data_IF_753660364145
#
_entry.id   IF_753660364145
#
_cell.length_a   1.000
_cell.length_b   1.000
_cell.length_c   1.000
_cell.angle_alpha   90.00
_cell.angle_beta   90.00
_cell.angle_gamma   90.00
#
_symmetry.space_group_name_H-M   'P 1'
#
loop_
_entity.id
_entity.type
_entity.pdbx_description
1 polymer ?
#
# COMPACT_ATOMS: atom_id res chain seq x y z
N UNK A 1 -5.57 16.00 -31.61
CA UNK A 1 -6.64 15.09 -31.12
C UNK A 1 -6.79 13.80 -32.91
N UNK A 2 -7.26 12.90 -32.39
CA UNK A 2 -6.87 11.42 -33.31
C UNK A 2 -8.15 12.04 -34.33
N UNK A 3 -7.95 11.85 -35.88
CA UNK A 3 -8.95 12.03 -36.72
C UNK A 3 -8.86 10.67 -37.77
N UNK A 4 -10.28 10.14 -37.04
CA UNK A 4 -10.46 8.70 -37.98
C UNK A 4 -10.72 8.85 -39.65
N UNK A 5 -11.23 10.14 -39.85
CA UNK A 5 -11.35 10.27 -41.16
C UNK A 5 -10.08 10.09 -42.61
N UNK A 6 -9.28 9.97 -41.62
CA UNK A 6 -7.53 9.87 -41.97
C UNK A 6 -7.38 8.41 -42.73
N UNK A 7 -8.13 7.17 -42.10
CA UNK A 7 -7.65 5.50 -41.56
C UNK A 7 -6.45 5.54 -41.36
N UNK A 8 -5.80 6.06 -40.76
CA UNK A 8 -3.89 5.41 -39.95
C UNK A 8 -4.48 4.38 -39.34
N UNK A 9 -3.71 3.80 -39.48
CA UNK A 9 -2.89 2.81 -38.71
C UNK A 9 -2.22 3.19 -37.65
N UNK A 10 -2.25 3.16 -36.17
CA UNK A 10 -1.31 3.42 -35.61
C UNK A 10 -0.20 2.76 -35.03
N UNK A 11 0.58 2.34 -34.65
CA UNK A 11 1.65 1.50 -34.19
C UNK A 11 1.52 1.27 -32.93
N UNK A 12 1.06 1.93 -31.47
CA UNK A 12 0.66 1.43 -30.74
C UNK A 12 -1.08 2.57 -30.27
N UNK A 13 -2.07 1.83 -29.41
CA UNK A 13 -3.00 2.24 -29.16
C UNK A 13 -2.89 2.14 -27.55
N UNK A 14 -2.81 3.25 -27.03
CA UNK A 14 -3.06 3.42 -25.37
C UNK A 14 -4.56 3.55 -24.75
N UNK A 15 -5.03 2.23 -23.45
CA UNK A 15 -6.04 2.31 -23.39
C UNK A 15 -6.07 2.82 -21.34
N UNK A 16 -6.62 4.37 -21.50
CA UNK A 16 -6.19 4.93 -20.15
C UNK A 16 -4.91 5.85 -20.07
N UNK A 17 -5.21 6.54 -20.00
CA UNK A 17 -4.42 8.36 -19.53
C UNK A 17 -3.98 8.42 -18.00
N UNK A 18 -3.27 7.25 -17.44
CA UNK A 18 -3.02 7.05 -16.31
C UNK A 18 -1.10 7.03 -16.42
N UNK A 19 -0.57 6.85 -14.97
CA UNK A 19 0.80 7.01 -15.02
C UNK A 19 1.53 5.51 -16.24
N UNK A 20 0.74 4.78 -16.02
CA UNK A 20 1.24 3.32 -16.92
C UNK A 20 1.34 3.39 -18.54
N UNK A 21 0.10 4.29 -18.71
CA UNK A 21 -0.27 4.19 -19.88
C UNK A 21 0.77 5.82 -20.55
N UNK A 22 0.82 6.78 -20.00
CA UNK A 22 1.56 7.49 -20.26
C UNK A 22 3.01 7.71 -20.36
N UNK A 23 3.74 6.51 -19.64
CA UNK A 23 5.03 6.37 -19.16
C UNK A 23 5.91 5.54 -20.37
N UNK A 24 4.27 4.58 -20.90
CA UNK A 24 4.50 3.51 -21.95
C UNK A 24 4.38 4.10 -23.86
N UNK A 25 3.44 5.24 -23.60
CA UNK A 25 3.05 5.98 -24.53
C UNK A 25 4.25 7.15 -24.94
N UNK A 26 4.88 7.48 -24.11
CA UNK A 26 6.12 8.06 -23.82
C UNK A 26 7.48 7.85 -24.83
N UNK A 27 7.53 6.46 -24.61
CA UNK A 27 8.70 5.87 -24.92
C UNK A 27 8.27 5.37 -25.90
N UNK A 28 6.96 5.01 -27.07
CA UNK A 28 7.17 4.67 -27.62
C UNK A 28 7.28 5.87 -29.56
N UNK A 29 6.33 7.22 -28.16
CA UNK A 29 7.03 8.78 -29.25
C UNK A 29 8.16 8.95 -29.33
N UNK A 30 9.16 8.20 -28.19
CA UNK A 30 10.51 8.90 -28.72
C UNK A 30 11.27 7.86 -29.56
N UNK A 31 10.80 6.65 -29.69
CA UNK A 31 11.13 5.64 -30.81
C UNK A 31 10.51 6.64 -32.39
N UNK A 32 9.85 7.48 -32.00
CA UNK A 32 8.99 8.03 -33.27
C UNK A 32 7.86 7.39 -33.72
N UNK A 33 7.44 6.31 -33.56
CA UNK A 33 6.07 5.52 -33.46
C UNK A 33 5.17 6.37 -33.38
N UNK A 34 3.97 5.98 -34.41
CA UNK A 34 2.65 6.36 -34.07
C UNK A 34 2.16 5.83 -32.68
N UNK A 35 1.19 6.84 -32.36
CA UNK A 35 0.90 6.39 -30.77
C UNK A 35 -0.52 7.28 -30.17
N UNK A 36 -1.92 6.56 -30.24
CA UNK A 36 -2.72 7.32 -29.76
C UNK A 36 -3.72 6.59 -28.40
N UNK A 37 -3.64 8.03 -27.62
CA UNK A 37 -3.98 7.36 -26.19
C UNK A 37 -4.75 8.04 -25.91
N UNK A 38 -5.96 6.42 -25.64
CA UNK A 38 -7.89 6.76 -25.28
C UNK A 38 -8.01 6.57 -23.97
N UNK A 39 -8.51 7.91 -23.46
CA UNK A 39 -9.01 8.03 -22.37
C UNK A 39 -10.16 8.28 -22.14
N UNK A 40 -11.04 8.49 -21.52
CA UNK A 40 -12.63 8.71 -21.18
C UNK A 40 -12.74 10.30 -20.95
N UNK A 41 -11.46 10.98 -20.26
CA UNK A 41 -11.02 11.88 -19.59
C UNK A 41 -9.63 12.60 -19.81
N UNK A 42 -9.40 13.07 -20.67
CA UNK A 42 -7.54 12.94 -20.97
C UNK A 42 -7.04 14.41 -20.53
N UNK A 43 -8.06 15.48 -20.20
CA UNK A 43 -8.16 16.72 -19.43
C UNK A 43 -8.22 16.36 -17.99
N UNK A 44 -8.62 15.31 -17.38
CA UNK A 44 -8.90 15.33 -15.86
C UNK A 44 -7.64 15.35 -15.51
N UNK A 45 -6.80 16.49 -14.08
CA UNK A 45 -6.15 16.28 -13.27
C UNK A 45 -6.47 14.97 -12.44
N UNK A 46 -5.40 13.83 -12.48
CA UNK A 46 -4.90 12.88 -11.34
C UNK A 46 -5.07 13.74 -10.02
N UNK A 47 -6.34 13.58 -9.23
CA UNK A 47 -5.96 13.92 -8.02
C UNK A 47 -4.87 12.46 -6.81
N UNK A 48 -3.35 12.98 -7.61
CA UNK A 48 -2.61 12.30 -7.09
C UNK A 48 -2.72 11.72 -5.36
N UNK A 49 -2.29 10.53 -4.89
CA UNK A 49 -2.74 9.87 -3.71
C UNK A 49 -1.43 8.77 -3.36
N UNK A 50 -0.58 9.08 -4.48
CA UNK A 50 0.46 7.60 -4.78
C UNK A 50 1.39 8.22 -3.60
N UNK A 51 2.13 6.96 -2.98
CA UNK A 51 3.48 6.78 -2.03
C UNK A 51 4.29 6.20 -2.45
N UNK A 52 5.52 7.00 -3.09
CA UNK A 52 6.76 6.14 -4.11
C UNK A 52 8.07 6.40 -2.78
N UNK A 53 9.10 5.41 -3.12
CA UNK A 53 10.33 5.98 -2.00
C UNK A 53 10.92 6.95 -3.25
N UNK A 54 11.24 7.58 -2.57
CA UNK A 54 12.32 9.43 -2.94
C UNK A 54 13.38 8.42 -4.13
N UNK A 55 14.00 7.19 -3.70
CA UNK A 55 15.52 6.68 -4.29
C UNK A 55 14.53 6.58 -5.57
N UNK A 56 13.54 5.55 -5.64
CA UNK A 56 13.04 4.76 -6.90
C UNK A 56 12.52 6.31 -7.88
N UNK A 57 11.91 7.45 -7.53
CA UNK A 57 11.67 8.37 -8.26
C UNK A 57 12.55 9.17 -8.78
N UNK A 58 13.64 9.40 -8.16
CA UNK A 58 15.25 10.12 -8.60
C UNK A 58 15.72 9.03 -9.69
N UNK A 59 15.85 7.44 -9.31
CA UNK A 59 16.47 6.70 -10.26
C UNK A 59 15.76 6.74 -11.85
N UNK A 60 14.39 7.41 -11.95
CA UNK A 60 13.74 7.74 -12.79
C UNK A 60 13.52 9.14 -13.29
N UNK A 61 14.42 10.32 -12.66
CA UNK A 61 14.00 11.56 -12.84
C UNK A 61 12.80 12.35 -13.16
N UNK A 62 12.07 11.95 -12.07
CA UNK A 62 10.77 11.92 -11.83
C UNK A 62 10.70 12.90 -10.38
N UNK A 63 11.92 13.02 -9.77
CA UNK A 63 11.53 14.29 -8.54
C UNK A 63 10.78 15.35 -8.66
N UNK A 64 10.72 16.40 -9.83
CA UNK A 64 9.47 16.90 -9.93
C UNK A 64 8.18 16.64 -9.84
N UNK A 65 8.10 15.55 -10.01
CA UNK A 65 6.69 15.14 -9.91
C UNK A 65 6.54 14.54 -8.15
N UNK A 66 7.22 14.84 -7.01
CA UNK A 66 6.65 14.71 -5.52
C UNK A 66 6.14 16.14 -4.84
N UNK A 67 5.33 15.79 -4.74
CA UNK A 67 4.69 17.15 -3.78
C UNK A 67 5.05 17.75 -2.55
N UNK A 68 4.87 16.55 -1.75
CA UNK A 68 5.72 16.45 -0.49
C UNK A 68 6.39 15.21 0.28
N UNK A 69 7.72 15.37 1.11
CA UNK A 69 8.56 14.55 1.39
C UNK A 69 8.36 14.33 3.09
N UNK A 70 8.51 13.18 3.71
CA UNK A 70 8.13 13.02 5.06
C UNK A 70 9.04 12.54 5.66
N UNK A 71 10.09 12.55 6.48
CA UNK A 71 11.14 11.96 6.75
C UNK A 71 11.12 12.03 8.60
N UNK A 72 10.23 11.06 9.02
CA UNK A 72 9.72 10.51 10.02
C UNK A 72 8.82 11.31 10.64
N UNK A 73 7.32 11.34 11.01
CA UNK A 73 6.19 11.98 11.86
C UNK A 73 6.25 12.24 12.97
N UNK A 74 5.72 10.94 13.81
CA UNK A 74 5.61 10.29 15.51
C UNK A 74 7.18 10.46 15.90
N UNK A 75 8.45 9.66 15.16
CA UNK A 75 9.10 9.59 16.06
C UNK A 75 10.16 11.54 16.31
N UNK A 76 9.65 12.46 15.38
CA UNK A 76 10.35 13.97 15.29
C UNK A 76 9.40 14.38 16.41
N UNK A 77 8.24 14.12 16.65
CA UNK A 77 7.31 14.38 17.51
C UNK A 77 7.55 14.24 18.69
N UNK A 78 7.72 12.79 19.52
CA UNK A 78 8.06 12.08 20.10
C UNK A 78 9.52 12.87 20.66
N UNK A 79 10.72 12.99 19.86
CA UNK A 79 12.01 13.31 20.20
C UNK A 79 12.00 14.84 20.35
N UNK A 80 11.08 15.68 19.97
CA UNK A 80 10.92 16.87 20.00
C UNK A 80 10.19 16.93 21.39
N UNK A 81 9.28 16.50 21.95
CA UNK A 81 8.58 16.66 23.31
C UNK A 81 9.56 16.35 24.28
N UNK A 82 10.13 14.76 24.07
CA UNK A 82 11.35 14.33 24.95
C UNK A 82 12.57 15.61 25.44
N UNK A 83 12.81 16.34 24.21
CA UNK A 83 14.01 17.38 24.32
C UNK A 83 13.37 18.82 24.87
N UNK A 84 12.35 18.84 25.04
CA UNK A 84 11.06 19.94 25.53
C UNK A 84 10.91 19.53 27.41
N UNK A 85 11.36 18.24 27.66
CA UNK A 85 11.18 17.48 28.88
C UNK A 85 9.75 17.22 29.38
N UNK A 86 9.00 17.09 28.36
CA UNK A 86 8.12 15.74 28.60
C UNK A 86 8.70 14.46 29.39
N UNK A 87 7.73 14.08 30.14
CA UNK A 87 8.03 12.48 30.83
C UNK A 87 7.10 11.26 30.14
N UNK A 88 7.95 10.39 29.59
CA UNK A 88 7.09 9.62 29.21
C UNK A 88 7.38 8.08 30.12
N UNK A 89 6.06 7.45 30.22
CA UNK A 89 6.02 5.99 31.11
C UNK A 89 5.44 4.89 30.00
N UNK A 90 6.08 3.99 30.34
CA UNK A 90 5.48 2.99 28.82
C UNK A 90 5.12 1.41 29.88
N UNK A 91 3.76 2.11 30.03
CA UNK A 91 2.73 1.35 30.54
C UNK A 91 1.30 1.70 29.84
N UNK A 92 0.65 0.62 30.45
CA UNK A 92 -0.98 0.85 29.95
C UNK A 92 -1.82 1.32 31.68
N UNK A 93 -2.46 2.09 31.55
CA UNK A 93 -3.39 2.27 32.66
C UNK A 93 -4.41 1.33 32.71
N UNK A 94 -4.89 0.41 33.96
CA UNK A 94 -5.57 -0.38 33.67
C UNK A 94 -6.93 0.27 34.91
N UNK A 95 -6.60 1.45 35.51
CA UNK A 95 -7.87 2.05 36.28
C UNK A 95 -7.41 3.41 36.44
N UNK A 96 -8.32 3.99 36.95
CA UNK A 96 -8.24 5.36 37.39
C UNK A 96 -9.27 5.55 38.62
N UNK A 97 -8.75 6.29 39.74
CA UNK A 97 -9.43 6.47 41.13
C UNK A 97 -9.43 7.60 41.21
N UNK A 98 -10.73 8.46 41.22
CA UNK A 98 -10.83 10.35 41.42
C UNK A 98 -10.68 10.17 43.08
N UNK A 99 -10.09 11.18 43.73
CA UNK A 99 -9.79 11.92 44.99
C UNK A 99 -10.52 13.70 44.94
N UNK A 100 -10.54 13.71 45.62
CA UNK A 100 -11.15 15.17 45.64
C UNK A 100 -10.19 16.60 45.12
N UNK A 101 -8.71 16.08 45.08
CA UNK A 101 -7.51 16.93 44.45
C UNK A 101 -6.83 16.09 43.73
N UNK A 102 -7.07 15.12 43.61
CA UNK A 102 -6.09 14.34 42.16
C UNK A 102 -6.72 12.79 41.51
N UNK A 103 -6.03 12.78 40.77
CA UNK A 103 -6.55 11.43 40.60
C UNK A 103 -5.46 10.04 40.26
N UNK A 104 -5.16 8.48 40.87
CA UNK A 104 -4.39 7.73 40.84
C UNK A 104 -4.91 7.15 39.32
N UNK A 105 -3.98 6.98 38.90
CA UNK A 105 -3.99 6.30 37.31
C UNK A 105 -3.03 4.92 38.16
N UNK A 106 -3.25 3.58 37.71
CA UNK A 106 -2.95 1.99 38.18
C UNK A 106 -2.48 1.95 36.85
N UNK A 107 -0.83 1.77 36.73
CA UNK A 107 -0.76 1.30 35.41
C UNK A 107 -0.57 -0.82 35.88
N UNK A 108 -0.27 -1.55 34.18
CA UNK A 108 -0.33 -2.63 34.46
C UNK A 108 1.21 -3.26 34.68
N UNK A 109 2.08 -2.85 34.90
CA UNK A 109 3.53 -2.59 35.21
C UNK A 109 3.16 -2.67 36.83
N UNK A 110 2.36 -2.08 37.60
CA UNK A 110 2.46 -2.01 39.68
C UNK A 110 2.75 -0.17 39.68
N UNK A 111 3.19 0.22 38.82
CA UNK A 111 3.41 1.82 38.90
C UNK A 111 1.72 2.42 39.18
N UNK A 112 1.62 3.57 40.31
CA UNK A 112 0.71 4.49 40.28
C UNK A 112 1.06 6.00 40.03
N UNK A 113 0.40 6.14 38.74
CA UNK A 113 0.63 7.91 38.70
C UNK A 113 -0.25 8.91 38.94
N UNK A 114 0.10 9.82 39.78
CA UNK A 114 -0.76 10.74 40.49
C UNK A 114 -0.90 12.29 39.60
N UNK A 115 -2.02 12.35 39.14
CA UNK A 115 -1.94 13.56 38.42
C UNK A 115 -3.33 14.51 38.74
N UNK A 116 -3.72 15.54 39.20
CA UNK A 116 -4.41 16.82 39.09
C UNK A 116 -5.70 16.42 38.53
N UNK A 117 -5.24 16.58 36.67
CA UNK A 117 -6.33 16.21 35.57
C UNK A 117 -6.15 15.04 34.89
N UNK A 118 -6.98 13.83 34.57
CA UNK A 118 -6.34 13.37 33.26
C UNK A 118 -7.64 13.61 32.32
N UNK A 119 -6.46 13.34 31.37
CA UNK A 119 -7.15 13.48 29.68
C UNK A 119 -6.91 12.44 29.43
N UNK A 120 -8.03 11.52 29.31
CA UNK A 120 -8.36 10.14 28.41
C UNK A 120 -8.31 10.35 26.87
N UNK A 121 -7.20 9.96 26.28
CA UNK A 121 -6.86 9.99 24.91
C UNK A 121 -6.88 8.60 24.65
N UNK A 122 -7.31 7.42 25.39
CA UNK A 122 -7.19 6.20 25.12
C UNK A 122 -7.61 5.70 23.76
N UNK A 123 -8.74 6.69 23.16
CA UNK A 123 -9.77 6.10 22.22
C UNK A 123 -11.27 6.02 22.51
N UNK A 124 -12.10 7.24 21.68
CA UNK A 124 -13.51 6.52 21.50
C UNK A 124 -13.35 5.42 20.45
N UNK A 125 -14.12 4.50 21.39
CA UNK A 125 -14.94 3.18 19.99
C UNK A 125 -16.06 2.62 21.00
N UNK A 126 -16.99 2.48 20.16
CA UNK A 126 -18.54 1.60 21.21
C UNK A 126 -17.50 0.13 20.90
N UNK A 127 -18.00 -0.33 21.84
CA UNK A 127 -17.38 -2.08 21.99
C UNK A 127 -17.49 -2.31 20.91
N UNK A 128 -18.56 -2.14 19.92
CA UNK A 128 -18.83 -2.92 19.01
C UNK A 128 -17.47 -2.40 17.85
N UNK A 129 -17.09 -1.45 17.38
CA UNK A 129 -15.95 -0.57 16.92
C UNK A 129 -14.64 -1.42 17.29
N UNK A 130 -14.66 -1.70 18.63
CA UNK A 130 -13.71 -2.19 19.19
C UNK A 130 -13.20 -3.67 18.61
N UNK A 131 -14.56 -4.74 18.72
CA UNK A 131 -14.56 -5.84 18.59
C UNK A 131 -14.26 -5.76 16.78
N UNK A 132 -14.65 -4.73 16.31
CA UNK A 132 -14.27 -5.06 14.62
C UNK A 132 -12.90 -4.41 14.40
N UNK A 133 -12.10 -3.59 15.10
CA UNK A 133 -10.96 -3.34 14.82
C UNK A 133 -9.54 -4.26 15.67
N UNK A 134 -10.16 -5.46 16.75
CA UNK A 134 -10.00 -6.17 16.69
C UNK A 134 -9.49 -7.21 16.13
N UNK A 135 -10.76 -7.64 15.30
CA UNK A 135 -10.54 -8.76 14.22
C UNK A 135 -9.93 -8.27 13.08
N UNK A 136 -10.34 -6.83 12.45
CA UNK A 136 -10.18 -6.51 11.47
C UNK A 136 -9.19 -5.62 11.15
N UNK A 137 -7.85 -5.30 11.77
CA UNK A 137 -7.10 -4.06 11.90
C UNK A 137 -7.16 -3.36 10.61
N UNK A 138 -7.58 -1.79 10.86
CA UNK A 138 -6.98 -1.23 9.82
C UNK A 138 -6.47 0.69 10.25
N UNK A 139 -6.04 1.17 9.70
CA UNK A 139 -4.74 1.92 10.16
C UNK A 139 -5.28 3.59 8.86
N UNK A 140 -4.90 4.40 9.46
CA UNK A 140 -5.19 5.84 9.15
C UNK A 140 -3.89 6.59 8.48
N UNK A 141 -3.59 7.10 7.02
CA UNK A 141 -2.24 7.88 7.53
C UNK A 141 -3.50 9.18 7.46
N UNK A 142 -2.20 10.33 8.08
CA UNK A 142 -3.18 11.78 8.26
C UNK A 142 -2.23 12.47 8.14
N UNK A 143 -2.19 13.63 6.81
CA UNK A 143 -0.73 14.28 6.08
C UNK A 143 -1.27 15.67 6.25
N UNK A 144 -1.18 16.08 6.90
CA UNK A 144 -1.23 18.06 7.12
C UNK A 144 -1.20 18.90 6.03
N UNK A 145 -1.62 19.43 5.44
CA UNK A 145 -1.31 19.91 4.13
C UNK A 145 -0.89 21.84 4.62
N UNK A 146 -1.70 22.33 5.69
CA UNK A 146 -1.97 23.51 6.60
C UNK A 146 -2.09 23.25 7.96
N UNK A 147 -2.52 24.30 8.61
CA UNK A 147 -3.02 24.14 10.29
C UNK A 147 -4.39 23.35 10.02
N UNK A 148 -5.07 23.83 8.99
CA UNK A 148 -6.46 23.97 8.90
C UNK A 148 -6.97 22.56 7.74
N UNK A 149 -6.40 22.49 6.88
CA UNK A 149 -6.44 21.51 5.58
C UNK A 149 -5.69 20.11 5.89
N UNK A 150 -6.41 19.13 5.76
CA UNK A 150 -5.46 17.44 5.87
C UNK A 150 -5.94 16.58 5.26
N UNK A 151 -4.89 15.76 4.60
CA UNK A 151 -5.40 14.65 3.84
C UNK A 151 -5.62 13.58 4.83
N UNK A 152 -6.51 12.61 4.58
CA UNK A 152 -6.84 11.53 5.61
C UNK A 152 -6.86 10.37 4.48
N UNK A 153 -6.38 9.21 4.87
CA UNK A 153 -6.42 7.98 3.70
C UNK A 153 -6.99 6.70 5.04
N UNK A 154 -8.25 6.67 5.27
CA UNK A 154 -8.36 5.54 6.28
C UNK A 154 -8.66 3.71 5.21
N UNK A 155 -7.66 2.68 5.31
CA UNK A 155 -6.78 2.12 4.70
C UNK A 155 -7.30 0.66 5.52
N UNK A 156 -8.03 -0.51 4.64
CA UNK A 156 -8.09 -2.03 5.60
C UNK A 156 -6.15 -2.28 4.49
N UNK A 157 -5.50 -3.09 5.42
CA UNK A 157 -4.70 -3.55 5.13
C UNK A 157 -4.61 -4.66 4.32
N UNK A 158 -5.14 -5.69 4.40
CA UNK A 158 -5.86 -6.91 2.99
C UNK A 158 -6.65 -7.95 3.74
N UNK A 159 -8.26 -7.56 2.87
CA UNK A 159 -8.93 -8.66 3.19
C UNK A 159 -9.52 -9.10 2.20
N UNK A 160 -10.35 -10.68 2.67
CA UNK A 160 -10.82 -11.99 1.58
C UNK A 160 -11.96 -11.86 2.61
N UNK A 161 -13.39 -11.40 1.67
CA UNK A 161 -13.74 -10.37 1.05
C UNK A 161 -12.92 -9.20 1.33
N UNK A 162 -13.01 -8.29 0.59
CA UNK A 162 -12.79 -6.94 1.18
C UNK A 162 -13.63 -6.33 1.84
N UNK A 163 -13.56 -5.06 2.48
CA UNK A 163 -14.23 -4.51 3.39
C UNK A 163 -15.17 -3.73 2.72
N UNK A 164 -16.11 -3.75 3.47
CA UNK A 164 -17.65 -2.43 3.03
C UNK A 164 -17.13 -0.95 2.73
N UNK A 165 -16.68 -0.34 2.15
CA UNK A 165 -16.82 1.40 2.39
C UNK A 165 -17.22 1.66 3.15
N UNK A 166 -18.52 1.24 3.63
CA UNK A 166 -19.27 2.36 4.33
C UNK A 166 -18.82 1.73 6.21
N UNK A 167 -17.63 0.95 6.18
CA UNK A 167 -17.07 0.23 7.38
C UNK A 167 -15.84 1.09 7.93
N UNK A 168 -14.86 1.53 6.44
CA UNK A 168 -13.73 2.10 6.46
C UNK A 168 -14.35 3.93 6.75
N UNK A 169 -15.30 4.20 6.00
CA UNK A 169 -15.78 5.59 6.17
C UNK A 169 -16.05 6.28 7.73
N UNK A 170 -16.66 4.70 8.36
CA UNK A 170 -17.17 5.29 9.84
C UNK A 170 -16.51 4.77 10.86
N UNK A 171 -15.47 4.27 10.66
CA UNK A 171 -14.06 4.06 11.47
C UNK A 171 -13.28 5.42 11.33
N UNK A 172 -13.09 6.15 10.24
CA UNK A 172 -12.10 7.03 9.67
C UNK A 172 -13.31 8.27 10.77
N UNK A 173 -14.75 8.11 10.19
CA UNK A 173 -15.42 9.72 11.23
C UNK A 173 -15.12 9.12 12.68
N UNK A 174 -15.38 7.75 13.38
CA UNK A 174 -15.39 7.63 14.33
C UNK A 174 -13.69 8.37 15.04
N UNK A 175 -12.47 8.23 14.44
CA UNK A 175 -11.13 8.61 14.60
C UNK A 175 -11.13 10.00 14.96
N UNK A 176 -11.71 10.60 13.63
CA UNK A 176 -11.48 11.97 13.74
C UNK A 176 -12.41 12.43 14.82
N UNK A 177 -13.75 11.97 15.23
CA UNK A 177 -14.37 12.60 16.45
C UNK A 177 -13.32 12.32 17.82
N UNK A 178 -12.95 10.84 17.69
CA UNK A 178 -11.91 10.61 18.89
C UNK A 178 -10.69 11.83 18.94
N UNK A 179 -10.46 12.20 18.05
CA UNK A 179 -9.30 12.84 18.13
C UNK A 179 -9.10 14.90 18.45
N UNK A 180 -11.07 15.15 18.15
CA UNK A 180 -11.82 16.19 18.22
C UNK A 180 -11.46 16.69 16.90
N UNK A 181 -11.20 16.33 16.18
CA UNK A 181 -10.94 17.19 14.37
C UNK A 181 -12.40 17.32 14.36
N UNK A 182 -12.57 18.49 14.04
CA UNK A 182 -14.34 19.16 13.51
C UNK A 182 -14.08 19.19 11.77
N UNK A 183 -14.87 18.51 11.29
CA UNK A 183 -14.49 18.38 9.83
C UNK A 183 -15.51 19.41 8.98
N UNK A 184 -15.06 20.54 8.47
CA UNK A 184 -15.97 22.09 8.16
C UNK A 184 -16.28 21.76 6.82
N UNK A 185 -15.83 20.94 5.73
CA UNK A 185 -15.58 20.50 4.14
C UNK A 185 -15.39 19.78 4.05
N UNK A 186 -15.52 19.19 3.26
CA UNK A 186 -14.95 17.58 1.63
C UNK A 186 -14.83 18.63 1.03
N UNK A 187 -13.32 18.59 0.39
CA UNK A 187 -12.93 19.29 -0.54
C UNK A 187 -12.92 18.09 -1.60
N UNK A 188 -12.16 17.14 -1.33
CA UNK A 188 -12.14 15.92 -2.13
C UNK A 188 -12.61 14.75 -1.72
N UNK A 189 -13.17 13.46 -2.03
CA UNK A 189 -13.45 12.34 -1.80
C UNK A 189 -13.09 11.30 -2.51
N UNK A 190 -12.36 10.58 -2.59
CA UNK A 190 -11.91 9.35 -3.05
C UNK A 190 -11.69 8.09 -2.39
N UNK A 191 -12.44 7.26 -3.45
CA UNK A 191 -12.84 5.41 -3.21
C UNK A 191 -12.05 4.48 -4.12
N UNK A 192 -10.98 3.80 -3.28
CA UNK A 192 -10.06 3.19 -4.11
C UNK A 192 -10.24 2.14 -3.33
N UNK A 193 -9.75 0.82 -3.95
CA UNK A 193 -9.92 -0.19 -4.24
C UNK A 193 -9.03 -1.66 -5.09
N UNK A 194 -7.68 -1.87 -4.24
CA UNK A 194 -6.95 -2.67 -4.65
C UNK A 194 -6.63 -4.00 -4.38
N UNK A 195 -6.76 -4.62 -6.10
CA UNK A 195 -6.72 -6.23 -5.97
C UNK A 195 -5.36 -6.79 -6.34
N UNK A 196 -5.33 -6.80 -4.30
CA UNK A 196 -3.57 -7.28 -4.07
C UNK A 196 -3.39 -8.87 -4.82
N UNK A 197 -2.40 -8.19 -6.15
CA UNK A 197 -1.57 -9.67 -6.67
C UNK A 197 -2.45 -9.78 -7.43
N UNK A 198 -3.43 -9.17 -8.09
CA UNK A 198 -4.47 -9.34 -9.70
C UNK A 198 -4.02 -10.57 -10.00
N UNK A 199 -4.67 -10.78 -10.89
CA UNK A 199 -4.77 -11.99 -12.18
C UNK A 199 -3.72 -12.26 -12.83
N UNK A 200 -2.56 -13.17 -12.80
CA UNK A 200 -1.83 -12.78 -14.30
C UNK A 200 -2.64 -13.01 -15.69
N UNK A 201 -1.74 -12.48 -16.35
CA UNK A 201 -1.82 -12.47 -17.63
C UNK A 201 -2.32 -14.21 -18.55
N UNK A 202 -3.57 -14.54 -19.04
CA UNK A 202 -3.52 -15.62 -19.59
C UNK A 202 -2.89 -15.52 -21.21
N UNK A 203 -1.85 -16.72 -21.19
CA UNK A 203 -1.52 -16.49 -22.68
C UNK A 203 -1.84 -17.78 -23.29
N UNK A 204 -2.35 -17.74 -25.08
CA UNK A 204 -1.88 -16.29 -25.98
C UNK A 204 -2.53 -15.64 -25.70
N UNK A 205 -2.38 -14.13 -25.97
CA UNK A 205 -3.60 -13.16 -25.61
C UNK A 205 -2.60 -11.97 -26.23
N UNK A 206 -3.58 -11.39 -27.26
CA UNK A 206 -3.32 -10.61 -28.55
C UNK A 206 -3.25 -8.84 -27.49
N UNK A 207 -3.53 -8.58 -26.20
CA UNK A 207 -3.82 -7.38 -25.38
C UNK A 207 -2.55 -8.14 -24.74
N UNK A 208 -1.49 -6.88 -24.55
CA UNK A 208 -0.54 -6.88 -23.08
C UNK A 208 -0.62 -5.77 -22.31
N UNK A 209 -1.25 -6.03 -21.20
CA UNK A 209 -1.49 -5.21 -20.10
C UNK A 209 -0.03 -5.17 -19.47
N UNK A 210 -0.11 -4.40 -18.47
CA UNK A 210 0.82 -3.69 -17.52
C UNK A 210 0.11 -2.77 -16.66
N UNK A 211 1.13 -2.55 -15.38
CA UNK A 211 0.28 -2.50 -13.69
C UNK A 211 -0.44 -3.33 -13.38
N UNK A 212 -1.80 -3.19 -12.64
CA UNK A 212 -2.66 -4.00 -11.93
C UNK A 212 -3.62 -4.64 -13.02
N UNK A 213 -3.07 -4.43 -14.35
CA UNK A 213 -3.63 -5.51 -15.37
C UNK A 213 -2.96 -6.82 -15.86
N UNK A 214 -1.50 -6.48 -15.38
CA UNK A 214 -0.73 -7.65 -15.72
C UNK A 214 -0.24 -8.07 -14.34
N UNK A 215 -1.15 -7.61 -13.02
CA UNK A 215 -0.87 -8.64 -11.83
C UNK A 215 0.35 -8.18 -11.42
N UNK A 216 0.68 -6.56 -11.52
CA UNK A 216 1.60 -6.36 -10.60
C UNK A 216 2.07 -5.14 -9.39
N UNK A 217 0.55 -5.54 -9.03
CA UNK A 217 -0.21 -4.90 -7.86
C UNK A 217 1.20 -5.74 -6.57
N UNK A 218 1.67 -4.95 -5.68
CA UNK A 218 2.46 -6.16 -4.55
C UNK A 218 1.19 -6.68 -4.19
N UNK A 219 1.58 -8.33 -3.51
CA UNK A 219 0.28 -8.69 -3.06
C UNK A 219 -0.04 -8.59 -1.39
N UNK A 220 1.27 -7.94 -0.77
CA UNK A 220 1.56 -7.80 0.37
C UNK A 220 1.11 -6.16 0.92
N UNK A 221 0.99 -5.19 0.04
CA UNK A 221 1.17 -3.82 0.34
C UNK A 221 0.44 -3.00 -0.97
N UNK A 222 0.01 -3.41 -1.96
CA UNK A 222 -0.99 -2.95 -2.67
C UNK A 222 0.12 -1.56 -3.88
N UNK A 223 1.51 -1.64 -3.60
CA UNK A 223 2.24 -0.75 -4.29
C UNK A 223 2.66 -1.63 -5.58
N UNK A 224 2.86 -0.43 -6.33
CA UNK A 224 2.78 -0.55 -8.07
C UNK A 224 3.05 0.43 -8.77
N UNK A 225 3.47 1.64 -8.32
CA UNK A 225 3.03 2.92 -9.42
C UNK A 225 4.57 2.71 -9.73
N UNK A 226 5.90 2.55 -8.66
CA UNK A 226 7.40 2.47 -9.39
C UNK A 226 7.70 1.35 -10.14
N UNK A 227 7.09 0.20 -9.72
CA UNK A 227 7.66 -0.72 -10.62
C UNK A 227 6.94 -0.72 -11.55
N UNK A 228 5.68 -0.09 -12.15
CA UNK A 228 5.12 -0.15 -12.99
C UNK A 228 5.90 0.69 -14.19
N UNK A 229 6.49 1.87 -13.55
CA UNK A 229 7.13 2.92 -14.17
C UNK A 229 8.45 2.60 -15.03
N UNK A 230 8.96 2.11 -14.00
CA UNK A 230 10.30 0.50 -13.85
C UNK A 230 10.42 -0.52 -14.92
N UNK A 231 9.09 -0.74 -15.01
CA UNK A 231 8.64 -1.62 -15.85
C UNK A 231 8.22 -1.20 -17.41
N UNK A 232 7.96 0.28 -17.51
CA UNK A 232 7.15 0.83 -18.84
C UNK A 232 8.41 0.77 -19.74
N UNK A 233 9.54 1.24 -19.70
CA UNK A 233 10.49 0.82 -20.97
C UNK A 233 10.96 -0.64 -21.25
N UNK A 234 10.92 -1.73 -20.46
CA UNK A 234 11.08 -2.94 -20.69
C UNK A 234 10.04 -3.12 -21.65
N UNK A 235 8.97 -3.24 -21.62
CA UNK A 235 7.84 -3.43 -22.55
C UNK A 235 8.04 -2.71 -23.82
N UNK A 236 8.30 -1.44 -23.84
CA UNK A 236 7.89 -1.01 -24.44
C UNK A 236 9.33 -1.03 -25.63
N UNK A 237 11.04 -1.44 -25.03
CA UNK A 237 11.65 -1.41 -25.98
C UNK A 237 11.48 -2.60 -26.67
N UNK A 238 11.13 -4.16 -26.06
CA UNK A 238 10.63 -5.11 -26.50
C UNK A 238 10.06 -5.29 -27.71
N UNK A 239 8.20 -4.38 -27.28
CA UNK A 239 7.74 -4.55 -28.19
C UNK A 239 8.49 -3.62 -29.40
N UNK A 240 9.15 -2.58 -29.60
CA UNK A 240 9.44 -1.58 -30.78
C UNK A 240 10.62 -2.72 -30.95
N UNK A 241 11.23 -3.52 -30.37
CA UNK A 241 13.07 -4.12 -30.76
C UNK A 241 11.91 -5.43 -31.96
N UNK A 242 10.31 -5.95 -31.76
CA UNK A 242 9.88 -7.05 -32.17
C UNK A 242 9.07 -6.52 -33.66
N UNK A 243 8.75 -4.97 -33.64
CA UNK A 243 7.98 -4.14 -34.52
C UNK A 243 9.06 -4.22 -36.00
N UNK A 244 10.73 -3.47 -35.34
CA UNK A 244 11.49 -3.41 -36.40
C UNK A 244 12.45 -4.63 -37.15
N UNK A 245 12.34 -5.69 -36.30
CA UNK A 245 12.67 -7.00 -36.98
C UNK A 245 11.90 -7.57 -38.56
N UNK A 246 12.73 -8.02 -39.74
CA UNK A 246 12.19 -8.66 -40.83
C UNK A 246 11.35 -9.59 -40.03
N UNK A 247 11.85 -10.69 -39.54
CA UNK A 247 10.60 -11.40 -38.77
C UNK A 247 9.47 -11.11 -38.22
N UNK A 248 8.80 -10.11 -38.72
CA UNK A 248 7.26 -10.09 -38.46
C UNK A 248 6.84 -10.81 -37.71
N UNK A 249 6.72 -10.63 -36.33
CA UNK A 249 6.09 -11.55 -35.61
C UNK A 249 4.67 -10.87 -35.41
N UNK A 250 3.48 -12.06 -35.68
CA UNK A 250 2.60 -11.00 -35.96
C UNK A 250 1.27 -11.34 -34.65
N UNK A 251 0.72 -10.66 -34.48
CA UNK A 251 -0.10 -10.38 -33.40
C UNK A 251 0.39 -11.05 -32.09
N UNK A 252 -0.33 -12.35 -31.66
CA UNK A 252 -0.11 -13.10 -30.42
C UNK A 252 0.90 -13.61 -30.12
N UNK A 253 2.12 -13.50 -31.03
CA UNK A 253 3.03 -13.79 -30.82
C UNK A 253 4.20 -12.86 -30.43
N UNK A 254 4.03 -11.62 -30.70
CA UNK A 254 4.47 -10.32 -30.28
C UNK A 254 3.90 -10.31 -28.86
N UNK A 255 2.66 -10.14 -28.87
CA UNK A 255 2.31 -9.51 -27.45
C UNK A 255 2.69 -10.79 -26.08
N UNK A 256 2.41 -12.39 -26.94
CA UNK A 256 3.46 -13.30 -26.02
C UNK A 256 4.83 -12.93 -25.20
N UNK A 257 5.72 -12.97 -26.44
CA UNK A 257 7.08 -12.48 -26.12
C UNK A 257 7.24 -10.95 -25.24
N UNK A 258 6.22 -10.03 -25.62
CA UNK A 258 6.74 -8.67 -24.52
C UNK A 258 6.00 -9.38 -23.46
N UNK A 259 4.64 -9.60 -23.09
CA UNK A 259 4.54 -10.47 -21.68
C UNK A 259 5.71 -11.27 -20.68
N UNK A 260 6.26 -11.96 -21.26
CA UNK A 260 7.31 -12.89 -21.36
C UNK A 260 8.97 -12.02 -20.59
N UNK A 261 8.77 -10.79 -21.26
CA UNK A 261 9.45 -9.81 -21.01
C UNK A 261 9.45 -9.53 -19.44
N UNK A 262 8.38 -8.44 -19.80
CA UNK A 262 7.61 -8.41 -18.51
C UNK A 262 7.75 -8.97 -17.26
N UNK A 263 7.54 -10.31 -17.60
CA UNK A 263 7.38 -11.30 -16.62
C UNK A 263 8.51 -12.60 -16.76
N UNK A 264 9.48 -12.40 -16.59
CA UNK A 264 10.38 -13.58 -16.35
C UNK A 264 9.76 -14.67 -15.60
N UNK A 265 10.22 -15.77 -16.09
CA UNK A 265 9.54 -17.35 -15.95
C UNK A 265 9.70 -17.57 -13.81
N UNK A 266 10.74 -16.62 -13.32
CA UNK A 266 10.58 -17.00 -11.82
C UNK A 266 9.75 -16.17 -11.42
N UNK A 267 8.29 -16.63 -11.46
CA UNK A 267 7.22 -16.69 -10.75
C UNK A 267 7.07 -16.93 -8.75
N UNK A 268 8.61 -17.06 -8.82
CA UNK A 268 9.00 -17.40 -7.37
C UNK A 268 8.92 -16.27 -6.55
N UNK A 269 9.20 -14.97 -7.16
CA UNK A 269 8.97 -13.64 -5.92
C UNK A 269 7.72 -13.66 -5.60
N UNK A 270 6.82 -13.47 -6.68
CA UNK A 270 5.33 -13.37 -6.72
C UNK A 270 4.49 -13.96 -5.62
N UNK A 271 5.11 -15.70 -5.78
CA UNK A 271 4.48 -16.41 -4.79
C UNK A 271 4.67 -16.36 -3.19
N UNK A 272 5.92 -16.09 -3.27
CA UNK A 272 6.38 -15.39 -2.02
C UNK A 272 5.75 -13.87 -1.06
N UNK A 273 5.28 -13.00 -2.10
CA UNK A 273 4.79 -12.08 -1.18
C UNK A 273 3.22 -12.58 -1.19
N UNK A 274 2.85 -13.20 -2.05
CA UNK A 274 1.09 -14.17 -1.99
C UNK A 274 1.04 -14.54 -0.98
N UNK A 275 2.44 -15.12 -0.04
CA UNK A 275 2.42 -16.34 1.18
C UNK A 275 2.55 -14.82 2.59
N UNK A 276 3.10 -13.86 1.82
CA UNK A 276 3.22 -12.55 3.24
C UNK A 276 1.75 -12.02 3.05
N UNK A 277 1.10 -12.13 2.17
CA UNK A 277 -0.71 -11.60 2.09
C UNK A 277 -1.79 -12.57 2.92
N UNK A 278 -0.91 -13.91 2.52
CA UNK A 278 -1.92 -14.98 3.14
C UNK A 278 -1.52 -14.98 5.08
N UNK A 279 -0.44 -14.88 5.00
CA UNK A 279 -0.22 -14.51 6.39
C UNK A 279 -0.57 -13.02 7.10
N UNK A 280 -1.01 -12.25 6.37
CA UNK A 280 -1.17 -10.93 7.25
C UNK A 280 -2.94 -11.31 6.83
N UNK A 281 -3.43 -11.73 6.54
CA UNK A 281 -5.33 -12.43 6.05
C UNK A 281 -5.23 -13.03 7.50
N UNK A 282 -4.29 -13.63 8.14
CA UNK A 282 -4.87 -14.64 9.58
C UNK A 282 -4.29 -13.80 10.59
N UNK A 283 -3.82 -12.42 10.67
CA UNK A 283 -3.44 -11.91 12.18
C UNK A 283 -4.24 -11.10 12.29
N UNK A 284 -4.87 -10.76 13.72
CA UNK A 284 -5.44 -10.09 14.44
C UNK A 284 -5.32 -8.79 14.42
N UNK A 285 -5.77 -7.72 14.96
CA UNK A 285 -4.48 -6.47 15.54
C UNK A 285 -3.08 -6.64 16.52
N UNK A 286 -3.42 -8.15 17.26
CA UNK A 286 -2.37 -8.00 17.85
C UNK A 286 -1.08 -8.84 17.24
N UNK A 287 -1.62 -9.49 16.34
CA UNK A 287 -0.65 -10.37 15.54
C UNK A 287 -0.28 -9.36 14.67
N UNK A 288 -0.81 -8.82 14.04
CA UNK A 288 -0.08 -7.29 13.36
C UNK A 288 0.75 -6.71 13.33
N UNK A 289 0.37 -6.61 14.93
CA UNK A 289 1.82 -5.58 15.53
C UNK A 289 2.35 -5.92 15.45
N UNK A 290 2.95 -7.35 16.61
CA UNK A 290 3.62 -8.06 16.63
C UNK A 290 4.64 -8.15 15.06
N UNK A 291 3.91 -8.03 14.10
CA UNK A 291 3.97 -8.77 12.69
C UNK A 291 5.05 -7.54 12.51
N UNK A 292 4.75 -6.38 12.17
CA UNK A 292 5.21 -5.09 11.75
C UNK A 292 6.12 -4.80 12.91
N UNK A 293 6.52 -4.77 14.29
CA UNK A 293 7.47 -4.76 15.11
C UNK A 293 8.37 -5.76 14.36
N UNK A 294 8.19 -6.79 14.51
CA UNK A 294 9.36 -7.87 13.92
C UNK A 294 9.85 -7.41 12.78
N UNK A 295 9.07 -6.62 11.68
CA UNK A 295 9.27 -6.52 10.27
C UNK A 295 9.88 -5.21 10.58
N UNK A 296 9.75 -4.34 11.21
CA UNK A 296 10.53 -3.26 10.93
C UNK A 296 11.64 -2.87 11.57
N UNK A 297 12.12 -4.23 12.31
CA UNK A 297 13.35 -3.66 13.54
C UNK A 297 14.44 -5.23 12.83
N UNK A 298 13.98 -5.56 11.74
CA UNK A 298 14.73 -6.08 10.60
C UNK A 298 15.66 -5.17 9.97
N UNK A 299 16.88 -5.59 9.49
CA UNK A 299 18.20 -4.24 8.59
C UNK A 299 16.86 -3.81 7.67
N UNK A 300 17.66 -2.68 7.13
CA UNK A 300 16.80 -1.79 6.26
C UNK A 300 16.54 -2.16 4.79
N UNK A 301 17.87 -2.83 4.79
CA UNK A 301 17.58 -3.29 3.76
C UNK A 301 16.80 -4.52 3.18
N UNK A 302 16.46 -5.23 4.04
CA UNK A 302 15.32 -6.56 4.04
C UNK A 302 13.86 -5.28 3.75
N UNK A 303 13.64 -5.11 4.72
CA UNK A 303 11.89 -4.72 4.58
C UNK A 303 11.96 -3.38 3.28
N UNK A 304 12.96 -3.20 2.84
CA UNK A 304 12.71 -1.80 2.31
C UNK A 304 12.77 -2.45 0.41
N UNK A 305 13.70 -3.42 0.84
CA UNK A 305 13.86 -4.15 -0.16
C UNK A 305 12.52 -5.08 -0.75
N UNK A 306 12.07 -5.52 0.44
CA UNK A 306 11.04 -6.53 0.06
C UNK A 306 9.79 -5.84 -0.20
N UNK A 307 9.71 -4.34 0.57
CA UNK A 307 8.51 -3.27 -0.01
C UNK A 307 8.43 -2.62 -1.46
N UNK A 308 9.94 -2.72 -1.67
CA UNK A 308 10.38 -1.77 -3.44
C UNK A 308 10.40 -3.39 -4.28
N UNK A 309 10.03 -4.55 -3.85
CA UNK A 309 10.50 -5.54 -5.03
C UNK A 309 11.79 -5.58 -5.61
N UNK A 310 12.89 -5.35 -5.14
CA UNK A 310 14.39 -5.28 -5.24
C UNK A 310 15.00 -6.43 -4.19
N UNK A 311 14.57 -7.42 -3.48
CA UNK A 311 15.21 -8.53 -3.17
C UNK A 311 14.66 -9.94 -4.17
N UNK A 312 16.07 -10.52 -4.49
CA UNK A 312 16.45 -11.27 -5.21
C UNK A 312 15.74 -12.72 -4.34
N UNK A 313 15.54 -14.09 -4.83
CA UNK A 313 15.29 -15.40 -4.35
C UNK A 313 16.13 -15.82 -2.87
N UNK A 314 17.40 -15.63 -3.18
CA UNK A 314 18.06 -15.93 -1.84
C UNK A 314 17.58 -14.66 -0.68
N UNK A 315 17.95 -13.34 -0.81
CA UNK A 315 17.53 -12.57 -0.12
C UNK A 315 15.86 -12.51 0.48
N UNK A 316 15.38 -12.89 -0.15
CA UNK A 316 13.91 -13.38 0.14
C UNK A 316 13.42 -14.26 1.16
N UNK A 317 14.18 -15.57 1.11
CA UNK A 317 14.37 -16.45 1.82
C UNK A 317 15.32 -15.55 2.96
N UNK A 318 16.21 -15.08 2.78
CA UNK A 318 16.86 -14.86 4.04
C UNK A 318 16.32 -13.83 4.97
N UNK A 319 15.26 -12.80 4.21
CA UNK A 319 14.29 -12.20 4.90
C UNK A 319 13.07 -12.95 5.63
N UNK A 320 12.57 -13.88 4.52
CA UNK A 320 11.49 -14.95 5.47
C UNK A 320 12.33 -15.48 6.96
N UNK A 321 13.32 -16.01 6.56
CA UNK A 321 14.21 -16.40 7.72
C UNK A 321 14.70 -15.83 8.94
N UNK A 322 15.07 -14.36 8.90
CA UNK A 322 14.88 -13.38 9.55
C UNK A 322 13.99 -12.65 10.17
N UNK A 323 12.38 -13.23 9.76
CA UNK A 323 11.47 -11.99 9.87
C UNK A 323 10.76 -13.23 10.99
N UNK A 324 11.28 -14.77 10.41
CA UNK A 324 10.62 -15.68 11.62
C UNK A 324 10.85 -15.85 12.57
N UNK A 325 12.53 -15.63 12.32
CA UNK A 325 13.79 -15.96 13.76
C UNK A 325 12.96 -14.66 14.82
N UNK A 326 12.58 -13.39 14.36
CA UNK A 326 12.75 -12.02 14.96
C UNK A 326 11.35 -12.57 15.97
N UNK A 327 9.82 -13.05 14.70
CA UNK A 327 8.80 -12.92 15.16
C UNK A 327 8.60 -14.15 16.46
N UNK A 328 9.74 -14.99 16.18
CA UNK A 328 9.68 -16.02 17.13
C UNK A 328 9.87 -15.34 18.16
N UNK A 329 10.91 -15.14 18.65
CA UNK A 329 11.59 -14.41 20.11
C UNK A 329 11.21 -13.21 20.27
N UNK A 330 9.94 -12.71 19.97
CA UNK A 330 8.81 -11.99 20.74
C UNK A 330 7.56 -12.61 21.12
N UNK A 331 7.32 -13.35 21.52
CA UNK A 331 6.73 -14.67 22.04
C UNK A 331 5.78 -15.20 21.50
N UNK A 332 5.75 -15.93 19.87
CA UNK A 332 4.81 -16.27 19.25
C UNK A 332 4.36 -17.49 19.45
N UNK A 333 4.12 -17.88 20.75
CA UNK A 333 4.36 -19.08 21.01
C UNK A 333 2.91 -19.56 21.52
N UNK A 334 2.12 -19.20 21.02
CA UNK A 334 0.01 -19.40 21.96
C UNK A 334 -0.39 -19.69 20.90
N UNK A 335 -0.66 -19.42 19.37
CA UNK A 335 -1.53 -19.33 18.65
C UNK A 335 -1.20 -20.16 17.13
N UNK A 336 -0.38 -20.70 16.98
CA UNK A 336 0.11 -21.58 15.57
C UNK A 336 0.36 -22.87 15.89
N UNK A 337 -0.46 -23.20 17.10
CA UNK A 337 -0.45 -24.68 17.63
C UNK A 337 -1.34 -25.48 17.35
N UNK A 338 -2.74 -24.84 16.51
CA UNK A 338 -3.99 -25.61 16.97
C UNK A 338 -4.55 -25.60 15.66
N UNK A 339 -4.08 -26.37 14.47
CA UNK A 339 -5.31 -26.32 12.75
C UNK A 339 -3.97 -26.00 12.15
N UNK A 340 -2.93 -27.30 12.03
CA UNK A 340 -2.93 -27.18 10.78
C UNK A 340 -2.85 -29.00 10.23
N UNK A 341 -3.54 -29.01 9.32
CA UNK A 341 -3.68 -30.19 8.59
C UNK A 341 -4.27 -29.68 7.20
N UNK A 342 -3.31 -29.88 6.04
CA UNK A 342 -3.13 -29.31 4.76
C UNK A 342 -2.67 -28.10 4.33
N UNK A 343 -0.94 -28.10 4.12
CA UNK A 343 -1.05 -27.43 2.81
C UNK A 343 -1.26 -27.21 1.80
N UNK A 344 -2.19 -27.01 1.65
CA UNK A 344 -2.30 -27.12 0.05
C UNK A 344 -1.82 -25.77 -1.15
N UNK A 345 -1.08 -25.60 -1.59
CA UNK A 345 -1.04 -25.29 -2.92
C UNK A 345 -2.39 -25.64 -3.71
N UNK A 346 -3.36 -24.80 -3.84
CA UNK A 346 -3.76 -24.78 -5.12
C UNK A 346 -5.32 -24.68 -4.71
N UNK A 347 -6.01 -23.76 -5.46
CA UNK A 347 -6.94 -23.19 -5.11
C UNK A 347 -8.03 -21.94 -5.60
N UNK A 348 -7.98 -21.65 -6.83
CA UNK A 348 -8.97 -20.03 -7.22
C UNK A 348 -9.62 -19.46 -6.02
N UNK A 349 -8.88 -18.78 -5.05
CA UNK A 349 -9.30 -17.81 -4.17
C UNK A 349 -10.04 -16.79 -4.43
N UNK A 350 -10.63 -15.75 -3.83
CA UNK A 350 -10.99 -14.82 -4.34
C UNK A 350 -9.77 -13.75 -3.95
N UNK A 351 -9.11 -13.07 -4.97
CA UNK A 351 -8.04 -12.31 -5.02
C UNK A 351 -8.47 -11.01 -3.50
N UNK A 352 -7.69 -11.02 -2.93
CA UNK A 352 -6.85 -10.16 -1.51
C UNK A 352 -7.46 -8.99 -2.21
N UNK A 353 -8.02 -7.90 -1.36
CA UNK A 353 -8.36 -6.72 -1.24
C UNK A 353 -7.54 -5.83 -0.46
N UNK A 354 -7.49 -4.85 -0.70
CA UNK A 354 -6.94 -3.22 -0.20
C UNK A 354 -7.97 -2.60 -0.35
N UNK A 355 -8.99 -1.96 0.68
CA UNK A 355 -9.60 -1.02 0.01
C UNK A 355 -9.61 0.43 1.24
N UNK A 356 -9.37 1.52 0.25
CA UNK A 356 -9.56 2.95 1.42
C UNK A 356 -10.13 3.88 0.65
N UNK A 357 -10.79 4.76 1.66
CA UNK A 357 -10.96 5.86 1.59
C UNK A 357 -10.27 6.99 1.72
N UNK A 358 -10.15 7.55 0.83
CA UNK A 358 -9.27 9.44 0.67
C UNK A 358 -9.76 10.51 0.85
N UNK A 359 -9.79 11.30 1.90
CA UNK A 359 -10.50 12.53 1.26
C UNK A 359 -9.42 13.85 2.33
N UNK A 360 -9.88 14.74 1.33
CA UNK A 360 -8.78 15.99 1.58
C UNK A 360 -9.94 17.16 2.36
N UNK A 361 -9.73 17.16 3.63
CA UNK A 361 -10.79 18.03 4.98
C UNK A 361 -10.40 19.47 4.95
N UNK A 362 -11.21 20.35 5.40
CA UNK A 362 -10.98 21.63 5.79
C UNK A 362 -11.08 21.22 7.59
N UNK A 363 -10.69 21.56 8.42
CA UNK A 363 -11.10 21.32 9.87
C UNK A 363 -11.19 22.92 10.85
N UNK A 364 -10.80 22.05 11.86
CA UNK A 364 -11.00 23.33 13.43
C UNK A 364 -10.09 22.50 14.14
#
# INVERSE_FOLDING_TARGET
MFDPSKGLVMDLAVVGGGPAGLAVAQQFSEAGLSVCSIDPSPELIWPNNYVVWVDEFETMDLLDCLDTTWNQLKSKMMQKRILNGDKFHQAKVIKVIHEEFMSLLICNDGVTVKATVVLDATGFSSIELKSKNSRIPMFLYAMPFSSDRIFLEETSLVARPGLPMKDIQERMVARLTHVGIKVKSIEEDERCVIPMGGTLPVLPQRVVGIAGTAGMVHPSTGYMVARTLAAAPVVANSIVWYLGDERSLLGNELSTKALKDLWPIERRQREFFCFGMDILLKLDLQGTRRFFDAFFDLEPCYWQGFLSSRLFLLELIFFGLSLFSNASNTSWNKDYGKGHSSFVLGGASAIGQQNCSCVVISCH
#
